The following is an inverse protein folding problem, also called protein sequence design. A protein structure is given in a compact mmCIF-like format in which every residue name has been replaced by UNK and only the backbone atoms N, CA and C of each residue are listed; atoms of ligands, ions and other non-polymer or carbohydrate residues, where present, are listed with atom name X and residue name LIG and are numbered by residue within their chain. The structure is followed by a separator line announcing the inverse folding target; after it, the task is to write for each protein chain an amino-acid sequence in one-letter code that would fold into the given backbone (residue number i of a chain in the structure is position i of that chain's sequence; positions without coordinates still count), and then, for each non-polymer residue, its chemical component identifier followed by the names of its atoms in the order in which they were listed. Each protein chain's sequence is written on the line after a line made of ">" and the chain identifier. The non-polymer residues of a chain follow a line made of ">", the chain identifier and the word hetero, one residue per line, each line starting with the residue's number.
data_IF_607932623632
#
_entry.id   IF_607932623632
#
_cell.length_a   1.000
_cell.length_b   1.000
_cell.length_c   1.000
_cell.angle_alpha   90.00
_cell.angle_beta   90.00
_cell.angle_gamma   90.00
#
_symmetry.space_group_name_H-M   'P 1'
#
loop_
_entity.id
_entity.type
_entity.pdbx_description
1 polymer ?
#
# COMPACT_ATOMS: atom_id res chain seq x y z
N UNK A 1 3.34 -14.28 -1.11
CA UNK A 1 4.31 -14.18 -0.49
C UNK A 1 4.12 -15.07 1.23
N UNK A 2 4.47 -15.17 2.11
CA UNK A 2 4.70 -15.09 3.53
C UNK A 2 3.01 -14.40 4.29
N UNK A 3 3.40 -12.52 3.44
CA UNK A 3 2.18 -11.79 3.79
C UNK A 3 1.00 -11.96 2.67
N UNK A 4 0.20 -12.82 2.51
CA UNK A 4 -0.33 -13.10 1.48
C UNK A 4 -1.40 -11.58 1.72
N UNK A 5 -2.15 -10.84 2.82
CA UNK A 5 -2.60 -9.52 2.54
C UNK A 5 -2.43 -9.03 3.90
N UNK A 6 -2.16 -7.26 3.77
CA UNK A 6 -2.30 -6.33 4.20
C UNK A 6 -3.33 -5.40 3.99
N UNK A 7 -3.97 -4.55 4.64
CA UNK A 7 -4.91 -3.77 4.89
C UNK A 7 -4.19 -2.59 5.50
N UNK A 8 -4.70 -0.97 5.24
CA UNK A 8 -4.15 -0.42 5.85
C UNK A 8 -5.27 1.10 5.65
N UNK A 9 -6.10 1.49 6.65
CA UNK A 9 -7.14 2.47 6.31
C UNK A 9 -6.77 4.15 7.10
N UNK A 10 -7.14 4.82 6.33
CA UNK A 10 -6.83 6.26 7.10
C UNK A 10 -7.93 7.22 6.68
N UNK A 11 -8.06 7.77 7.98
CA UNK A 11 -9.37 8.84 7.36
C UNK A 11 -9.04 10.00 7.65
N UNK A 12 -9.75 11.31 7.05
CA UNK A 12 -9.33 12.64 6.98
C UNK A 12 -9.27 13.44 8.46
N UNK A 13 -9.33 12.35 9.74
CA UNK A 13 -9.10 12.76 10.75
C UNK A 13 -7.87 12.40 11.81
N UNK A 14 -6.60 12.01 10.50
CA UNK A 14 -5.85 11.32 10.49
C UNK A 14 -5.96 9.61 12.01
N UNK A 15 -7.41 9.56 12.00
CA UNK A 15 -7.38 7.51 12.61
C UNK A 15 -6.70 6.71 11.47
N UNK A 16 -6.47 5.90 11.86
CA UNK A 16 -5.20 4.98 11.07
C UNK A 16 -5.87 3.52 12.06
N UNK A 17 -6.25 2.72 11.14
CA UNK A 17 -6.75 1.13 11.33
C UNK A 17 -5.84 0.26 10.56
N UNK A 18 -5.42 -0.88 10.88
CA UNK A 18 -4.87 -1.97 9.66
C UNK A 18 -5.25 -3.36 10.15
N UNK A 19 -5.12 -4.25 9.07
CA UNK A 19 -4.85 -6.07 9.42
C UNK A 19 -3.76 -6.52 8.63
N UNK A 20 -3.23 -7.27 8.98
CA UNK A 20 -2.03 -8.11 7.88
C UNK A 20 -2.90 -9.48 8.24
N UNK A 21 -2.99 -11.01 7.11
CA UNK A 21 -2.88 -12.06 7.28
C UNK A 21 -1.01 -12.28 7.17
N UNK A 22 -0.92 -13.32 8.03
CA UNK A 22 0.70 -13.80 7.57
C UNK A 22 0.68 -14.69 8.20
N UNK A 23 1.83 -15.67 7.74
CA UNK A 23 2.21 -17.15 7.96
C UNK A 23 3.16 -17.33 9.57
N UNK A 24 2.91 -17.53 10.64
CA UNK A 24 3.71 -17.91 11.55
C UNK A 24 5.07 -17.55 11.88
N UNK A 25 6.16 -17.95 11.14
CA UNK A 25 7.61 -18.26 10.90
C UNK A 25 7.89 -16.86 10.04
N UNK A 26 7.32 -15.36 10.24
CA UNK A 26 8.04 -14.73 9.03
C UNK A 26 9.23 -14.13 9.55
N UNK A 27 10.23 -14.55 8.11
CA UNK A 27 11.54 -14.14 8.48
C UNK A 27 11.35 -12.55 7.90
N UNK A 28 12.52 -11.74 8.71
CA UNK A 28 12.56 -10.33 8.22
C UNK A 28 12.79 -10.02 6.90
N UNK A 29 12.06 -9.05 5.83
CA UNK A 29 12.81 -9.41 4.34
C UNK A 29 12.31 -7.89 3.60
N UNK A 30 12.90 -7.55 2.63
CA UNK A 30 12.38 -6.74 1.55
C UNK A 30 10.92 -6.91 1.46
N UNK A 31 9.83 -5.81 0.95
CA UNK A 31 8.45 -5.84 0.59
C UNK A 31 8.46 -7.06 -0.39
N UNK A 32 9.27 -7.40 -1.37
CA UNK A 32 9.02 -8.35 -2.31
C UNK A 32 9.13 -9.94 -2.14
N UNK A 33 9.85 -9.83 -1.47
CA UNK A 33 10.16 -11.05 0.01
C UNK A 33 8.97 -11.91 0.71
N UNK A 34 8.27 -10.36 1.12
CA UNK A 34 7.20 -10.60 2.17
C UNK A 34 5.57 -10.78 1.55
N UNK A 35 5.84 -9.81 0.54
CA UNK A 35 4.04 -10.04 -0.72
C UNK A 35 4.47 -11.21 -1.57
N UNK A 36 5.46 -11.17 -2.16
CA UNK A 36 5.77 -11.74 -3.27
C UNK A 36 5.18 -10.91 -4.86
N UNK A 37 4.74 -11.96 -5.66
CA UNK A 37 3.78 -11.05 -6.99
C UNK A 37 2.45 -10.77 -6.52
N UNK A 38 2.79 -9.38 -5.85
CA UNK A 38 1.68 -8.84 -5.50
C UNK A 38 0.74 -7.75 -5.92
N UNK A 39 0.08 -7.09 -5.82
CA UNK A 39 -0.46 -5.80 -5.96
C UNK A 39 -0.91 -5.14 -4.96
N UNK A 40 -0.77 -3.78 -5.21
CA UNK A 40 -1.08 -2.25 -4.35
C UNK A 40 -2.34 -1.84 -4.82
N UNK A 41 -3.52 -1.88 -4.22
CA UNK A 41 -4.91 -1.46 -4.36
C UNK A 41 -5.07 -0.27 -3.50
N UNK A 42 -5.41 0.91 -4.00
CA UNK A 42 -5.66 2.36 -3.47
C UNK A 42 -6.92 2.75 -3.52
N UNK A 43 -7.82 2.72 -2.09
CA UNK A 43 -9.25 3.35 -2.77
C UNK A 43 -9.36 4.77 -1.96
N UNK A 44 -9.87 5.60 -2.85
CA UNK A 44 -10.39 7.02 -2.16
C UNK A 44 -12.10 6.99 -2.13
N UNK A 45 -12.27 7.34 -0.77
CA UNK A 45 -13.89 6.90 -0.92
C UNK A 45 -14.18 8.45 0.21
N UNK A 46 -14.64 9.36 -0.73
CA UNK A 46 -14.88 10.68 -0.25
C UNK A 46 -16.44 11.02 0.06
N UNK A 47 -16.60 11.04 1.78
CA UNK A 47 -17.87 11.35 2.33
C UNK A 47 -18.87 11.74 1.74
N UNK A 48 -18.39 13.09 0.91
CA UNK A 48 -19.56 13.58 0.17
C UNK A 48 -19.40 13.18 -1.23
N UNK A 49 -19.26 12.23 -1.81
CA UNK A 49 -19.53 12.05 -3.23
C UNK A 49 -19.75 10.54 -3.05
N UNK A 50 -20.28 9.87 -4.15
CA UNK A 50 -20.68 8.37 -4.33
C UNK A 50 -20.19 7.72 -5.01
N UNK A 51 -18.79 8.73 -5.58
CA UNK A 51 -17.81 8.20 -6.43
C UNK A 51 -16.13 7.45 -5.75
N UNK A 52 -16.33 6.31 -5.72
CA UNK A 52 -15.35 5.47 -4.97
C UNK A 52 -14.51 5.64 -6.08
N UNK A 53 -13.27 5.88 -6.18
CA UNK A 53 -11.93 5.60 -6.88
C UNK A 53 -11.25 4.43 -6.45
N UNK A 54 -10.56 3.76 -7.28
CA UNK A 54 -9.86 2.51 -6.70
C UNK A 54 -8.50 2.37 -8.03
N UNK A 55 -7.54 2.59 -7.57
CA UNK A 55 -6.39 2.02 -8.27
C UNK A 55 -5.71 0.85 -8.13
N UNK A 56 -5.32 -0.40 -8.91
CA UNK A 56 -4.48 -1.02 -8.86
C UNK A 56 -3.07 -0.88 -9.65
N UNK A 57 -1.70 -1.39 -8.58
CA UNK A 57 -0.97 -1.40 -9.41
C UNK A 57 0.07 -2.47 -9.27
N UNK A 58 0.98 -3.08 -10.47
CA UNK A 58 1.65 -4.33 -9.67
C UNK A 58 2.59 -3.71 -8.55
N UNK A 59 2.53 -4.38 -7.57
CA UNK A 59 3.72 -4.05 -6.22
C UNK A 59 4.73 -3.87 -6.95
N UNK A 60 5.90 -2.68 -7.19
CA UNK A 60 7.07 -2.62 -7.66
C UNK A 60 8.16 -2.24 -6.36
N UNK A 61 9.46 -2.33 -6.38
CA UNK A 61 10.55 -2.12 -5.17
C UNK A 61 10.40 -3.21 -4.65
N UNK A 62 11.45 -2.86 -3.26
CA UNK A 62 12.22 -3.31 -2.74
C UNK A 62 11.03 -2.95 -0.96
N UNK A 63 10.85 -1.54 -0.95
CA UNK A 63 10.30 -0.51 -0.25
C UNK A 63 8.90 -0.33 -0.11
N UNK A 64 8.37 0.08 0.96
CA UNK A 64 6.49 0.13 0.32
C UNK A 64 6.33 1.91 0.08
N UNK A 65 7.71 2.83 0.61
CA UNK A 65 7.64 3.66 0.10
C UNK A 65 7.90 4.15 -1.38
N UNK A 66 8.56 3.03 -1.90
CA UNK A 66 8.96 3.14 -3.10
C UNK A 66 7.69 2.76 -4.03
N UNK A 67 7.02 1.69 -3.20
CA UNK A 67 5.66 1.02 -3.96
C UNK A 67 4.86 2.33 -4.24
N UNK A 68 4.25 3.04 -3.23
CA UNK A 68 3.82 3.93 -3.38
C UNK A 68 4.36 5.57 -3.92
N UNK A 69 5.60 5.77 -4.44
CA UNK A 69 5.64 6.33 -4.69
C UNK A 69 5.92 6.14 -6.62
N UNK A 70 5.69 5.04 -6.56
CA UNK A 70 5.65 4.29 -7.99
C UNK A 70 4.16 4.65 -8.66
N UNK A 71 3.76 4.83 -7.60
CA UNK A 71 1.54 4.58 -8.01
C UNK A 71 1.71 5.92 -7.87
N UNK A 72 1.83 6.96 -7.08
CA UNK A 72 1.78 8.41 -7.19
C UNK A 72 2.63 9.00 -8.97
N UNK A 73 3.29 8.48 -9.05
CA UNK A 73 3.99 8.87 -10.10
C UNK A 73 3.54 8.44 -11.53
N UNK A 74 2.78 6.87 -11.35
CA UNK A 74 2.27 6.65 -12.76
C UNK A 74 0.73 6.76 -12.66
N UNK A 75 -0.20 6.62 -11.22
CA UNK A 75 -1.35 6.30 -11.55
C UNK A 75 -2.12 7.89 -11.17
N UNK A 76 -1.40 8.78 -10.52
CA UNK A 76 -1.77 9.99 -10.74
C UNK A 76 -0.94 11.18 -10.97
N UNK A 77 0.10 10.71 -11.42
CA UNK A 77 1.07 12.00 -12.23
C UNK A 77 1.54 12.71 -11.37
N UNK A 78 2.23 12.70 -9.86
CA UNK A 78 2.13 13.78 -9.32
C UNK A 78 3.60 13.34 -8.81
N UNK A 79 4.53 14.31 -9.14
CA UNK A 79 6.18 14.06 -8.92
C UNK A 79 6.49 14.00 -6.93
N UNK A 80 6.23 12.81 -6.41
CA UNK A 80 6.03 13.11 -5.14
C UNK A 80 6.84 11.53 -4.27
N UNK A 81 7.67 11.90 -3.25
CA UNK A 81 8.58 11.46 -2.51
C UNK A 81 8.19 11.47 -1.06
N UNK A 82 8.24 10.09 -0.85
CA UNK A 82 7.61 9.45 0.47
C UNK A 82 9.04 8.68 1.21
N UNK A 83 9.31 9.19 2.46
CA UNK A 83 10.27 8.39 3.49
C UNK A 83 9.45 7.97 4.54
N UNK A 84 9.56 6.63 5.28
CA UNK A 84 9.21 5.86 5.65
C UNK A 84 10.37 5.32 6.43
N UNK A 85 9.82 5.57 7.83
CA UNK A 85 11.02 4.69 8.98
C UNK A 85 10.00 4.24 10.43
N UNK A 86 10.93 3.41 10.83
CA UNK A 86 9.97 2.70 11.49
C UNK A 86 10.96 2.29 12.88
#
# INVERSE_FOLDING_TARGET
>A
GPIPFLVVECTHDNNVRGMAHYADDIQPGSLSELIGDGRLAITLEPEQSSERYQSIVELTGSTLAEAIDDYLSRSEQLDTGIWLAV
#
